data_IF_244823110432
#
_entry.id   IF_244823110432
#
_cell.length_a   1.000
_cell.length_b   1.000
_cell.length_c   1.000
_cell.angle_alpha   90.00
_cell.angle_beta   90.00
_cell.angle_gamma   90.00
#
_symmetry.space_group_name_H-M   'P 1'
#
loop_
_entity.id
_entity.type
_entity.pdbx_description
1 polymer ?
#
# COMPACT_ATOMS: atom_id res chain seq x y z
N UNK A 1 -3.87 -13.89 -7.63
CA UNK A 1 -4.05 -12.58 -6.70
C UNK A 1 -2.83 -12.04 -7.53
N UNK A 2 -1.45 -11.97 -7.29
CA UNK A 2 -0.75 -10.84 -7.42
C UNK A 2 -0.78 -10.45 -8.92
N UNK A 3 -0.52 -11.64 -9.55
CA UNK A 3 0.03 -11.99 -11.04
C UNK A 3 -1.25 -11.48 -11.92
N UNK A 4 -2.44 -12.08 -11.39
CA UNK A 4 -3.99 -11.34 -12.04
C UNK A 4 -4.31 -10.24 -11.61
N UNK A 5 -3.05 -9.06 -11.25
CA UNK A 5 -4.03 -7.70 -10.77
C UNK A 5 -4.95 -7.75 -10.03
N UNK A 6 -4.91 -8.45 -9.11
CA UNK A 6 -6.24 -8.33 -8.32
C UNK A 6 -5.76 -7.81 -6.82
N UNK A 7 -4.30 -7.84 -6.72
CA UNK A 7 -3.80 -7.07 -5.82
C UNK A 7 -3.26 -5.58 -6.01
N UNK A 8 -3.43 -4.59 -5.67
CA UNK A 8 -3.24 -3.15 -6.15
C UNK A 8 -2.44 -2.72 -4.68
N UNK A 9 -1.03 -2.13 -5.13
CA UNK A 9 -0.73 -1.23 -4.55
C UNK A 9 -0.52 0.00 -4.64
N UNK A 10 -1.00 0.89 -3.36
CA UNK A 10 -1.38 2.15 -3.74
C UNK A 10 -0.32 2.85 -4.07
N UNK A 11 -0.60 3.59 -4.86
CA UNK A 11 0.66 4.82 -5.46
C UNK A 11 1.44 5.59 -4.66
N UNK A 12 0.77 5.40 -3.15
CA UNK A 12 1.21 5.89 -2.29
C UNK A 12 2.33 5.26 -1.37
N UNK A 13 2.42 3.38 -1.35
CA UNK A 13 3.25 3.01 -0.33
C UNK A 13 4.51 3.71 -0.88
N UNK A 14 6.01 3.77 0.00
CA UNK A 14 6.80 3.60 0.02
C UNK A 14 7.19 1.95 -0.65
N UNK A 15 7.65 2.08 -2.06
CA UNK A 15 8.12 1.05 -2.92
C UNK A 15 8.40 -0.29 -2.20
N UNK A 16 9.34 -1.25 -2.50
CA UNK A 16 10.28 -2.38 -1.64
C UNK A 16 10.85 -1.48 -1.28
N UNK A 17 11.76 -1.74 -0.08
CA UNK A 17 12.64 -0.98 1.31
C UNK A 17 13.33 -1.90 1.73
N UNK A 18 12.78 -2.87 1.80
CA UNK A 18 13.74 -3.95 2.69
C UNK A 18 14.97 -4.44 1.67
N UNK A 19 15.87 -4.39 2.57
CA UNK A 19 17.28 -5.35 1.97
C UNK A 19 17.27 -6.31 2.17
N UNK A 20 18.37 -7.37 1.20
CA UNK A 20 18.34 -8.67 1.34
C UNK A 20 18.46 -9.67 2.07
N UNK A 21 18.84 -9.02 3.33
CA UNK A 21 19.29 -9.84 4.74
C UNK A 21 17.98 -9.49 5.37
N UNK A 22 16.85 -8.84 5.47
CA UNK A 22 15.21 -8.88 5.97
C UNK A 22 14.53 -9.52 4.98
N UNK A 23 14.90 -9.58 3.84
CA UNK A 23 13.92 -10.53 2.75
C UNK A 23 14.15 -11.78 3.06
N UNK A 24 15.29 -12.31 3.22
CA UNK A 24 15.53 -13.21 3.46
C UNK A 24 15.42 -14.46 4.88
N UNK A 25 15.43 -13.16 6.57
CA UNK A 25 14.70 -13.58 7.34
C UNK A 25 13.14 -13.94 7.32
N UNK A 26 12.48 -13.26 6.10
CA UNK A 26 11.35 -13.94 6.33
C UNK A 26 11.00 -14.93 5.48
N UNK A 27 12.01 -15.49 4.59
CA UNK A 27 11.85 -16.60 3.65
C UNK A 27 12.46 -17.70 4.71
N UNK A 28 13.38 -17.79 5.49
CA UNK A 28 13.75 -18.42 6.36
C UNK A 28 12.74 -18.57 7.50
N UNK A 29 12.09 -17.77 8.14
CA UNK A 29 10.73 -18.01 9.18
C UNK A 29 9.73 -18.53 8.59
N UNK A 30 9.33 -18.40 6.79
CA UNK A 30 8.28 -19.50 6.38
C UNK A 30 9.09 -20.65 6.17
N UNK A 31 10.05 -20.64 5.88
CA UNK A 31 10.27 -22.50 6.21
C UNK A 31 10.53 -23.28 7.44
N UNK A 32 10.78 -22.17 8.12
CA UNK A 32 10.98 -22.68 9.70
C UNK A 32 9.04 -22.93 9.90
N UNK A 33 8.23 -21.99 9.64
CA UNK A 33 6.91 -22.70 10.38
C UNK A 33 6.66 -21.15 11.34
N UNK A 34 7.93 -20.32 11.36
CA UNK A 34 7.27 -19.35 12.47
C UNK A 34 6.34 -18.72 12.20
N UNK A 35 5.45 -17.92 13.56
CA UNK A 35 5.08 -16.89 13.09
C UNK A 35 5.00 -15.97 12.46
N UNK A 36 4.48 -15.32 11.13
CA UNK A 36 4.58 -14.12 10.67
C UNK A 36 3.85 -13.09 10.92
N UNK A 37 3.70 -11.80 11.29
CA UNK A 37 2.51 -10.89 11.26
C UNK A 37 1.93 -10.91 10.18
N UNK A 38 0.62 -10.55 10.46
CA UNK A 38 -0.65 -10.73 9.61
C UNK A 38 -0.21 -9.93 8.12
N UNK A 39 -0.65 -10.14 6.91
CA UNK A 39 -0.94 -9.24 6.30
C UNK A 39 -2.48 -8.72 6.53
N UNK A 40 -2.62 -7.51 5.62
CA UNK A 40 -4.12 -6.48 5.54
C UNK A 40 -4.30 -6.20 4.30
N UNK A 41 -5.62 -6.52 4.08
CA UNK A 41 -6.12 -6.03 2.58
C UNK A 41 -7.41 -5.09 3.28
N UNK A 42 -7.55 -4.25 2.20
CA UNK A 42 -9.00 -4.05 2.17
C UNK A 42 -9.29 -4.50 0.93
N UNK A 43 -10.75 -4.97 0.62
CA UNK A 43 -11.77 -5.45 -0.28
C UNK A 43 -12.30 -4.40 -0.90
N UNK A 44 -12.05 -3.76 -2.32
CA UNK A 44 -12.41 -2.74 -2.80
C UNK A 44 -13.39 -3.05 -4.13
N UNK A 45 -14.24 -3.22 -4.93
CA UNK A 45 -15.60 -3.17 -6.11
C UNK A 45 -15.41 -2.17 -7.08
N UNK A 46 -14.49 -2.55 -8.47
CA UNK A 46 -13.59 -1.75 -9.15
C UNK A 46 -14.11 -2.80 -10.32
N UNK A 47 -14.91 -2.13 -11.76
CA UNK A 47 -15.81 -2.51 -12.53
C UNK A 47 -16.15 -4.14 -12.15
N UNK A 48 -17.02 -3.82 -10.97
CA UNK A 48 -17.66 -5.16 -10.79
C UNK A 48 -17.31 -6.75 -10.51
N UNK A 49 -15.90 -6.07 -9.95
CA UNK A 49 -14.27 -7.19 -9.76
C UNK A 49 -14.16 -6.73 -8.41
N UNK A 50 -14.07 -7.88 -7.75
CA UNK A 50 -13.26 -7.89 -6.18
C UNK A 50 -11.92 -7.45 -6.60
N UNK A 51 -11.13 -6.20 -6.01
CA UNK A 51 -9.44 -5.99 -6.00
C UNK A 51 -9.37 -5.88 -4.53
N UNK A 52 -8.22 -6.14 -4.53
CA UNK A 52 -7.59 -5.83 -2.47
C UNK A 52 -6.81 -4.97 -2.64
N UNK A 53 -6.79 -3.90 -2.23
CA UNK A 53 -5.62 -2.82 -1.31
C UNK A 53 -4.74 -3.35 -0.21
N UNK A 54 -3.51 -3.39 -0.38
CA UNK A 54 -2.55 -3.71 0.37
C UNK A 54 -2.41 -2.94 1.19
N UNK A 55 -2.96 -2.98 2.17
CA UNK A 55 -2.58 -2.15 3.49
C UNK A 55 -1.01 -2.08 4.22
N UNK A 56 -1.21 -3.66 4.75
CA UNK A 56 0.20 -3.92 4.90
C UNK A 56 0.76 -4.98 4.51
N UNK A 57 2.00 -5.32 4.76
CA UNK A 57 2.74 -6.56 4.26
C UNK A 57 2.91 -6.58 3.05
N UNK A 58 3.57 -5.45 2.29
CA UNK A 58 3.40 -5.00 0.53
C UNK A 58 5.29 -5.75 0.56
N UNK A 59 6.21 -5.09 1.40
CA UNK A 59 7.48 -6.30 1.47
C UNK A 59 7.09 -8.00 1.74
N UNK A 60 6.22 -8.17 2.21
CA UNK A 60 6.63 -9.40 2.50
C UNK A 60 6.16 -10.26 1.04
N UNK A 61 4.82 -10.09 0.65
CA UNK A 61 4.24 -10.39 -0.29
C UNK A 61 5.06 -10.15 -1.53
N UNK A 62 5.60 -8.67 -1.89
CA UNK A 62 7.24 -8.80 -2.89
C UNK A 62 8.01 -9.81 -2.48
N UNK A 63 8.81 -10.50 -1.22
CA UNK A 63 9.40 -11.04 -1.08
C UNK A 63 9.51 -12.45 -1.67
N UNK A 64 8.30 -13.13 -0.87
CA UNK A 64 7.92 -14.33 -0.91
C UNK A 64 7.71 -14.51 -2.81
N UNK A 65 6.94 -13.66 -3.36
CA UNK A 65 6.98 -13.23 -4.55
C UNK A 65 8.10 -13.52 -5.52
N UNK A 66 8.72 -12.92 -5.27
CA UNK A 66 10.76 -12.33 -5.85
C UNK A 66 11.06 -13.73 -5.43
N UNK A 67 11.02 -14.15 -4.10
CA UNK A 67 11.50 -16.07 -4.10
C UNK A 67 10.97 -16.71 -4.83
N UNK A 68 9.74 -17.47 -4.49
CA UNK A 68 9.37 -18.23 -5.69
C UNK A 68 9.65 -18.46 -6.90
N UNK A 69 9.27 -17.23 -7.68
CA UNK A 69 9.44 -16.83 -8.57
C UNK A 69 11.47 -16.67 -9.43
N UNK A 70 12.09 -16.97 -8.49
CA UNK A 70 13.52 -16.41 -8.54
C UNK A 70 14.14 -15.35 -9.18
N UNK A 71 12.92 -14.53 -8.90
CA UNK A 71 12.85 -12.63 -9.23
C UNK A 71 14.33 -11.95 -8.47
N UNK A 72 14.62 -11.04 -8.57
CA UNK A 72 15.53 -9.98 -8.44
C UNK A 72 14.47 -8.96 -7.19
N UNK A 73 14.95 -9.00 -6.04
CA UNK A 73 14.38 -7.48 -5.37
C UNK A 73 14.16 -6.53 -6.00
N UNK A 74 12.79 -5.75 -5.80
CA UNK A 74 12.93 -4.54 -6.56
C UNK A 74 14.03 -3.74 -6.53
N UNK A 75 14.51 -3.44 -5.68
CA UNK A 75 15.40 -2.58 -5.18
C UNK A 75 16.91 -3.12 -5.48
N UNK A 76 17.23 -4.27 -5.76
CA UNK A 76 18.28 -4.70 -6.19
C UNK A 76 19.15 -4.66 -7.69
N UNK A 77 20.43 -3.80 -7.48
CA UNK A 77 21.26 -4.12 -8.84
C UNK A 77 21.36 -5.21 -9.62
N UNK A 78 21.43 -6.41 -8.75
CA UNK A 78 21.99 -7.32 -9.71
C UNK A 78 20.79 -7.89 -10.57
N UNK A 79 21.43 -8.60 -11.77
CA UNK A 79 20.62 -9.53 -12.81
C UNK A 79 20.06 -10.75 -12.38
N UNK A 80 20.83 -11.11 -11.81
CA UNK A 80 20.36 -12.04 -11.41
C UNK A 80 19.33 -12.85 -9.90
N UNK A 81 19.12 -13.79 -9.65
CA UNK A 81 17.45 -14.34 -9.61
C UNK A 81 17.52 -13.81 -7.22
N UNK A 82 16.78 -13.83 -6.96
CA UNK A 82 17.00 -13.93 -4.88
C UNK A 82 17.18 -14.88 -4.75
N UNK A 83 18.81 -15.67 -3.81
CA UNK A 83 19.35 -16.18 -3.16
C UNK A 83 19.09 -15.50 -2.01
N UNK A 84 19.21 -16.81 -0.45
CA UNK A 84 19.24 -15.98 0.94
C UNK A 84 20.62 -15.36 1.39
N UNK A 85 20.25 -14.54 2.11
CA UNK A 85 21.70 -13.94 2.74
C UNK A 85 21.29 -13.55 4.36
N UNK A 86 22.33 -13.78 5.30
CA UNK A 86 22.42 -13.67 6.22
C UNK A 86 21.18 -14.29 7.44
N UNK A 87 21.22 -15.57 6.96
CA UNK A 87 20.26 -16.46 7.77
C UNK A 87 20.75 -17.51 7.91
N UNK A 88 20.13 -18.66 8.50
CA UNK A 88 21.24 -19.86 9.27
C UNK A 88 21.79 -20.36 7.83
N UNK A 89 23.45 -21.17 8.14
CA UNK A 89 24.09 -21.66 7.09
C UNK A 89 23.32 -22.36 6.44
N UNK A 90 22.69 -22.80 6.82
CA UNK A 90 21.78 -24.09 5.80
C UNK A 90 21.22 -23.52 4.89
N UNK A 91 20.35 -22.42 5.14
CA UNK A 91 20.04 -21.61 3.65
C UNK A 91 20.55 -20.73 3.46
N UNK A 92 21.95 -20.42 3.66
CA UNK A 92 22.13 -19.26 3.11
C UNK A 92 23.03 -19.67 1.39
N UNK A 93 22.76 -18.48 0.77
CA UNK A 93 22.47 -18.69 -0.58
C UNK A 93 21.64 -19.86 -1.71
N UNK A 94 20.65 -20.52 -0.60
CA UNK A 94 20.18 -20.63 -1.47
C UNK A 94 18.40 -20.31 -2.05
N UNK A 95 18.19 -20.68 -2.92
CA UNK A 95 17.30 -20.08 -3.99
C UNK A 95 15.83 -20.95 -3.95
N UNK A 96 14.76 -20.61 -4.67
CA UNK A 96 13.76 -21.62 -4.42
C UNK A 96 13.77 -23.04 -5.18
N UNK A 97 14.04 -23.16 -5.86
CA UNK A 97 14.26 -24.62 -6.51
C UNK A 97 15.49 -25.31 -5.75
N UNK A 98 16.32 -25.22 -4.77
CA UNK A 98 17.00 -25.97 -3.75
C UNK A 98 16.19 -26.68 -2.48
N UNK A 99 14.71 -25.84 -2.31
CA UNK A 99 13.71 -26.42 -1.31
C UNK A 99 13.65 -27.63 -1.58
N UNK A 100 13.68 -27.83 -3.17
CA UNK A 100 13.21 -29.74 -2.99
C UNK A 100 14.30 -30.33 -2.66
N UNK A 101 15.53 -30.26 -2.86
CA UNK A 101 16.16 -31.00 -3.00
C UNK A 101 16.58 -31.22 -1.60
N UNK A 102 16.35 -30.02 -0.80
CA UNK A 102 16.21 -30.13 0.86
C UNK A 102 14.89 -30.85 1.41
N UNK A 103 13.89 -31.24 0.67
CA UNK A 103 12.84 -31.63 1.00
C UNK A 103 12.21 -30.80 1.85
N UNK A 104 11.94 -29.54 1.55
CA UNK A 104 11.63 -28.29 2.76
C UNK A 104 10.63 -27.30 1.64
N UNK A 105 10.24 -27.46 0.30
CA UNK A 105 9.56 -26.89 -0.46
C UNK A 105 7.93 -27.05 0.00
N UNK A 106 7.64 -28.00 0.95
CA UNK A 106 6.28 -28.44 1.29
C UNK A 106 6.20 -27.15 2.27
N UNK A 107 7.17 -27.41 3.46
CA UNK A 107 7.28 -25.94 4.87
C UNK A 107 6.92 -24.56 3.80
N UNK A 108 7.35 -24.46 2.55
CA UNK A 108 7.79 -22.92 1.92
C UNK A 108 5.69 -22.97 1.01
N UNK A 109 5.53 -23.94 1.07
CA UNK A 109 4.21 -23.67 0.15
C UNK A 109 3.02 -23.76 1.02
N UNK A 110 3.02 -24.61 2.22
CA UNK A 110 1.74 -24.81 3.05
C UNK A 110 2.26 -24.29 4.08
N UNK A 111 3.15 -23.98 4.75
CA UNK A 111 3.00 -23.08 6.46
C UNK A 111 1.82 -21.97 5.66
N UNK A 112 1.39 -21.29 7.16
CA UNK A 112 0.34 -20.30 6.95
C UNK A 112 1.15 -19.16 7.23
N UNK A 113 0.35 -17.81 6.56
CA UNK A 113 0.27 -16.54 6.66
C UNK A 113 -0.36 -16.19 6.87
N UNK A 114 -1.13 -15.36 8.48
CA UNK A 114 -2.68 -14.82 8.24
C UNK A 114 -2.70 -13.68 7.22
N UNK A 115 -4.18 -13.60 6.67
CA UNK A 115 -4.39 -12.66 5.82
C UNK A 115 -5.64 -11.94 6.99
N UNK A 116 -5.30 -10.80 6.85
CA UNK A 116 -6.96 -10.15 7.67
C UNK A 116 -7.73 -9.25 6.44
N UNK A 117 -8.45 -9.48 6.12
CA UNK A 117 -9.54 -8.62 5.16
C UNK A 117 -10.46 -7.89 5.42
N UNK A 118 -10.21 -6.25 5.30
CA UNK A 118 -11.58 -5.39 5.72
C UNK A 118 -12.16 -5.23 4.85
N UNK A 119 -13.77 -5.27 4.84
CA UNK A 119 -14.73 -5.26 4.34
C UNK A 119 -15.73 -3.88 4.84
N UNK A 120 -15.67 -2.31 4.29
CA UNK A 120 -16.43 -1.87 4.87
C UNK A 120 -17.92 -2.12 4.36
N UNK A 121 -19.00 -2.14 4.74
CA UNK A 121 -20.15 -2.36 4.65
C UNK A 121 -20.75 -0.91 5.19
N UNK A 122 -21.88 -0.47 3.77
CA UNK A 122 -22.26 0.90 3.83
C UNK A 122 -22.54 1.43 5.22
N UNK A 123 -22.89 2.66 5.00
CA UNK A 123 -22.29 3.48 4.35
C UNK A 123 -20.78 3.91 4.90
N UNK A 124 -20.05 4.11 3.49
CA UNK A 124 -18.43 4.60 3.63
C UNK A 124 -17.91 4.86 5.26
N UNK A 125 -18.42 4.83 6.47
CA UNK A 125 -17.45 5.23 7.45
C UNK A 125 -15.34 5.45 7.46
N UNK A 126 -15.35 6.25 7.42
CA UNK A 126 -13.58 6.20 7.06
C UNK A 126 -13.04 6.05 8.15
N UNK A 127 -13.73 6.63 9.37
CA UNK A 127 -12.80 6.71 10.90
C UNK A 127 -12.24 5.74 10.86
N UNK A 128 -13.06 4.66 10.69
CA UNK A 128 -12.74 3.00 10.87
C UNK A 128 -11.35 2.48 10.25
N UNK A 129 -11.42 2.91 9.21
CA UNK A 129 -10.08 2.25 7.69
C UNK A 129 -9.08 3.35 8.26
N UNK A 130 -9.33 4.71 8.90
CA UNK A 130 -8.15 5.40 9.17
C UNK A 130 -7.57 4.80 10.59
N UNK A 131 -8.78 4.59 11.23
CA UNK A 131 -8.13 4.30 12.85
C UNK A 131 -6.84 2.71 12.55
N UNK A 132 -7.70 1.95 11.75
CA UNK A 132 -7.03 0.50 11.64
C UNK A 132 -5.72 1.03 10.72
N UNK A 133 -5.66 2.37 10.31
CA UNK A 133 -4.27 2.45 9.39
C UNK A 133 -3.36 3.11 10.43
N UNK A 134 -3.64 3.83 11.07
CA UNK A 134 -3.07 4.58 12.36
C UNK A 134 -2.67 3.38 13.31
N UNK A 135 -3.34 2.72 14.25
CA UNK A 135 -3.20 1.43 15.10
C UNK A 135 -2.29 0.19 14.61
N UNK A 136 -2.33 -0.23 13.01
CA UNK A 136 -1.07 -0.69 12.16
C UNK A 136 0.26 -0.25 11.87
N UNK A 137 0.24 0.57 12.41
CA UNK A 137 1.47 1.90 11.73
C UNK A 137 1.82 2.21 13.18
N UNK A 138 1.41 2.74 14.34
CA UNK A 138 2.02 3.43 15.60
C UNK A 138 2.69 2.31 16.28
N UNK A 139 3.33 1.10 16.08
CA UNK A 139 4.33 0.49 16.41
C UNK A 139 5.40 0.75 15.42
N UNK A 140 5.47 1.70 14.25
CA UNK A 140 6.07 2.00 13.24
C UNK A 140 6.23 3.43 13.42
N UNK A 141 7.26 4.38 12.27
CA UNK A 141 7.04 5.70 11.60
C UNK A 141 5.01 5.96 11.29
N UNK A 142 4.79 6.54 12.16
CA UNK A 142 3.31 6.96 11.67
C UNK A 142 3.47 7.60 10.04
N UNK A 143 2.65 7.16 9.57
CA UNK A 143 1.98 7.35 8.55
C UNK A 143 1.52 8.49 8.19
N UNK A 144 1.90 10.02 7.38
CA UNK A 144 1.21 11.07 7.42
C UNK A 144 -0.40 11.05 7.50
N UNK A 145 -1.09 11.98 7.93
CA UNK A 145 -2.51 11.81 7.30
C UNK A 145 -3.00 12.15 6.07
N UNK A 146 -2.52 12.26 5.44
CA UNK A 146 -1.99 12.94 3.48
C UNK A 146 -1.98 11.44 2.97
N UNK A 147 -0.97 10.47 3.55
CA UNK A 147 -0.27 9.56 3.52
C UNK A 147 -1.71 8.58 3.19
N UNK A 148 -2.18 8.54 4.54
CA UNK A 148 -3.17 7.92 4.71
C UNK A 148 -4.69 7.69 3.68
N UNK A 149 -4.94 9.10 3.33
CA UNK A 149 -5.72 9.53 2.65
C UNK A 149 -6.13 9.42 1.43
N UNK A 150 -4.40 9.53 0.78
CA UNK A 150 -4.28 8.96 -0.47
C UNK A 150 -4.19 7.32 -0.86
N UNK A 151 -4.22 6.90 0.55
CA UNK A 151 -4.30 5.04 0.22
C UNK A 151 -5.47 4.94 0.25
N UNK A 152 -6.49 5.68 1.33
CA UNK A 152 -7.89 5.59 1.38
C UNK A 152 -8.62 5.51 -0.13
N UNK A 153 -8.12 7.08 -0.45
CA UNK A 153 -9.35 8.03 -1.77
C UNK A 153 -8.35 7.48 -2.81
N UNK A 154 -8.25 6.78 -3.32
CA UNK A 154 -7.65 6.41 -4.99
C UNK A 154 -8.80 6.79 -5.92
N UNK A 155 -8.67 7.16 -7.11
CA UNK A 155 -9.69 7.44 -8.13
C UNK A 155 -8.72 8.49 -8.95
N UNK A 156 -9.53 8.78 -10.30
CA UNK A 156 -8.99 10.15 -10.69
C UNK A 156 -8.42 11.58 -10.58
N UNK A 157 -9.74 12.03 -9.45
CA UNK A 157 -9.45 12.88 -8.93
C UNK A 157 -7.71 12.81 -8.25
N UNK A 158 -7.97 11.87 -7.38
CA UNK A 158 -6.55 11.62 -6.53
C UNK A 158 -5.27 11.58 -7.24
N UNK A 159 -5.32 11.03 -8.22
CA UNK A 159 -4.62 10.39 -9.45
C UNK A 159 -4.09 12.44 -10.18
N UNK A 160 -4.84 12.67 -10.31
CA UNK A 160 -4.50 14.20 -11.30
C UNK A 160 -4.43 15.27 -10.30
N UNK A 161 -4.38 15.16 -8.82
CA UNK A 161 -4.14 15.84 -7.96
C UNK A 161 -2.57 15.92 -7.49
N UNK A 162 -2.59 14.47 -7.39
CA UNK A 162 -0.67 13.75 -6.99
C UNK A 162 0.23 14.23 -8.34
N UNK A 163 0.12 14.04 -9.44
CA UNK A 163 0.62 14.45 -10.98
C UNK A 163 0.43 15.84 -10.92
N UNK A 164 -0.40 16.71 -10.94
CA UNK A 164 -0.43 18.16 -10.54
C UNK A 164 0.33 18.91 -9.21
N UNK A 165 0.59 18.20 -8.53
CA UNK A 165 1.27 18.60 -7.28
C UNK A 165 2.69 18.04 -7.45
N UNK A 166 2.85 16.68 -7.66
CA UNK A 166 4.33 16.65 -8.33
C UNK A 166 4.43 17.46 -9.70
N UNK A 167 3.96 18.04 -10.28
CA UNK A 167 4.49 18.74 -11.90
C UNK A 167 4.74 20.10 -11.17
N UNK A 168 4.18 20.40 -10.77
CA UNK A 168 3.90 22.19 -10.48
C UNK A 168 4.92 22.60 -9.12
N UNK A 169 4.00 21.76 -8.50
CA UNK A 169 4.28 22.26 -6.51
C UNK A 169 5.35 21.70 -5.74
N UNK A 170 5.58 20.58 -6.20
CA UNK A 170 7.02 19.40 -5.60
C UNK A 170 8.51 20.63 -4.91
N UNK A 171 8.13 20.84 -6.40
CA UNK A 171 9.56 22.33 -6.40
C UNK A 171 9.92 23.16 -5.08
N UNK A 172 8.47 23.72 -4.65
CA UNK A 172 9.16 24.81 -3.39
C UNK A 172 9.07 23.42 -1.91
N UNK A 173 9.32 22.36 -2.20
CA UNK A 173 8.99 21.33 -0.51
C UNK A 173 10.21 20.79 -1.18
N UNK A 174 10.85 20.68 0.19
CA UNK A 174 12.17 19.64 0.80
C UNK A 174 11.53 17.99 -0.13
N UNK A 175 12.82 17.25 -0.43
CA UNK A 175 12.05 15.84 -0.75
C UNK A 175 11.50 15.39 0.40
N UNK A 176 11.74 15.57 1.79
CA UNK A 176 11.06 14.65 2.85
C UNK A 176 9.83 14.62 2.66
N UNK A 177 9.35 16.64 2.37
CA UNK A 177 8.13 16.80 2.98
C UNK A 177 7.29 16.50 1.42
N UNK A 178 7.96 16.22 0.18
CA UNK A 178 7.15 15.49 -1.08
C UNK A 178 7.02 13.43 -0.87
N UNK A 179 7.77 13.36 -0.36
CA UNK A 179 7.56 11.90 0.23
C UNK A 179 6.28 11.71 1.36
N UNK A 180 6.24 12.69 1.87
CA UNK A 180 4.83 12.80 2.56
C UNK A 180 4.07 13.37 1.97
N UNK A 181 3.97 13.95 1.06
CA UNK A 181 2.54 14.10 -0.05
C UNK A 181 2.30 15.88 1.40
N UNK A 182 3.12 16.44 2.15
CA UNK A 182 2.54 17.61 2.47
C UNK A 182 2.26 18.77 0.77
N UNK A 183 2.93 18.52 -0.30
CA UNK A 183 2.54 19.10 -1.64
C UNK A 183 1.13 19.15 -2.50
N UNK A 184 0.63 17.54 -2.12
CA UNK A 184 -0.79 17.06 -2.37
C UNK A 184 -1.55 18.08 -1.27
N UNK A 185 -1.36 17.85 -0.34
CA UNK A 185 -2.28 18.37 0.66
C UNK A 185 -1.92 19.01 0.65
N UNK A 186 -1.60 20.68 0.50
CA UNK A 186 -1.99 21.75 -0.03
C UNK A 186 -2.60 22.42 -0.77
N UNK A 187 -2.54 21.34 -2.16
CA UNK A 187 -3.22 21.87 -3.12
C UNK A 187 -4.67 21.12 -3.19
N UNK A 188 -4.92 20.15 -1.97
CA UNK A 188 -6.25 19.89 -1.66
C UNK A 188 -6.84 20.78 -0.73
N UNK A 189 -6.15 21.25 0.23
CA UNK A 189 -6.50 22.21 1.13
C UNK A 189 -7.08 23.54 0.75
N UNK A 190 -6.13 24.21 -0.90
CA UNK A 190 -6.68 25.01 -1.10
C UNK A 190 -7.71 25.05 -2.32
N UNK A 191 -8.21 23.59 -3.14
CA UNK A 191 -9.16 23.54 -3.76
C UNK A 191 -10.68 23.27 -2.38
N UNK A 192 -10.45 22.75 -1.70
CA UNK A 192 -11.51 23.07 -0.30
C UNK A 192 -11.60 23.99 -0.35
N UNK A 193 -10.84 25.16 0.81
CA UNK A 193 -11.11 26.49 0.85
C UNK A 193 -11.77 27.08 -0.27
N UNK A 194 -11.33 27.28 -1.60
CA UNK A 194 -11.69 27.88 -2.82
C UNK A 194 -13.42 27.54 -3.30
N UNK A 195 -13.55 25.91 -2.55
CA UNK A 195 -15.28 25.23 -3.35
C UNK A 195 -15.85 26.04 -2.04
N UNK A 196 -15.45 26.18 -0.71
CA UNK A 196 -16.30 26.34 0.39
C UNK A 196 -16.71 28.24 0.63
N UNK A 197 -15.67 28.71 -0.21
CA UNK A 197 -15.90 30.39 -0.21
C UNK A 197 -16.70 30.50 -1.84
N UNK A 198 -17.05 29.91 -2.52
CA UNK A 198 -18.06 29.62 -3.94
C UNK A 198 -19.59 29.40 -3.64
N UNK A 199 -19.43 28.43 -2.63
CA UNK A 199 -21.31 27.62 -2.00
C UNK A 199 -21.14 28.25 -0.95
N UNK A 200 -22.44 29.37 -0.93
CA UNK A 200 -22.75 29.97 0.44
C UNK A 200 -23.57 28.72 1.07
N UNK A 201 -24.11 27.49 0.35
CA UNK A 201 -24.89 26.60 0.92
C UNK A 201 -24.10 25.30 1.43
N UNK A 202 -22.99 25.04 1.12
CA UNK A 202 -21.75 23.62 2.11
C UNK A 202 -21.86 24.07 3.07
N UNK A 203 -22.28 25.50 4.17
CA UNK A 203 -22.05 25.63 5.53
C UNK A 203 -23.15 24.45 6.23
N UNK A 204 -24.10 24.07 5.84
CA UNK A 204 -25.17 23.71 6.77
C UNK A 204 -25.07 22.30 6.71
N UNK A 205 -23.86 21.81 6.17
CA UNK A 205 -23.29 20.25 5.74
C UNK A 205 -22.30 19.92 6.85
N UNK A 206 -22.27 19.35 7.99
CA UNK A 206 -21.44 18.84 8.62
C UNK A 206 -20.02 18.08 8.36
N UNK A 207 -19.07 19.04 7.31
CA UNK A 207 -18.03 18.52 6.64
C UNK A 207 -16.91 19.19 6.82
N UNK A 208 -15.96 19.17 8.20
CA UNK A 208 -14.79 20.12 8.14
C UNK A 208 -14.17 18.79 8.08
N UNK A 209 -13.89 19.13 6.47
CA UNK A 209 -12.17 18.18 6.61
C UNK A 209 -11.69 17.35 5.42
N UNK A 210 -10.53 17.96 4.44
CA UNK A 210 -9.57 17.51 3.22
C UNK A 210 -9.92 15.78 3.12
N UNK A 211 -10.90 15.35 3.99
CA UNK A 211 -11.38 13.84 3.52
C UNK A 211 -12.16 13.99 2.92
N UNK A 212 -13.72 14.59 3.19
CA UNK A 212 -15.14 14.96 2.76
C UNK A 212 -14.62 15.16 1.18
N UNK A 213 -14.29 16.43 1.44
CA UNK A 213 -13.81 16.63 -0.40
C UNK A 213 -13.48 15.89 -1.46
N UNK A 214 -12.61 14.91 -0.94
CA UNK A 214 -11.89 13.54 -1.75
C UNK A 214 -12.81 12.87 -2.23
N UNK A 215 -13.84 12.20 -1.35
CA UNK A 215 -15.52 11.59 -1.31
C UNK A 215 -16.09 12.28 -2.31
N UNK A 216 -16.33 13.52 -2.09
CA UNK A 216 -17.46 14.32 -3.03
C UNK A 216 -16.62 14.08 -4.94
N UNK A 217 -15.45 14.56 -4.42
CA UNK A 217 -14.56 14.69 -6.28
C UNK A 217 -14.18 13.62 -6.92
N UNK A 218 -14.14 12.56 -6.06
CA UNK A 218 -14.17 11.16 -6.84
C UNK A 218 -15.27 10.27 -6.73
N UNK A 219 -16.79 10.41 -6.14
CA UNK A 219 -17.82 10.04 -6.48
C UNK A 219 -18.48 11.15 -7.72
N UNK A 220 -18.59 11.75 -7.86
CA UNK A 220 -18.60 12.99 -8.92
C UNK A 220 -18.03 12.14 -10.34
N UNK A 221 -16.41 11.76 -10.54
CA UNK A 221 -16.01 11.50 -11.61
C UNK A 221 -17.05 10.19 -11.73
N UNK A 222 -17.64 9.37 -11.31
CA UNK A 222 -18.00 8.02 -11.48
C UNK A 222 -19.09 8.24 -12.20
N UNK A 223 -19.86 9.41 -13.17
CA UNK A 223 -20.85 9.63 -13.83
C UNK A 223 -20.95 10.82 -14.85
N UNK A 224 -20.08 10.68 -16.07
CA UNK A 224 -20.26 11.95 -16.97
C UNK A 224 -21.68 11.73 -17.48
N UNK A 225 -22.38 12.56 -16.35
CA UNK A 225 -23.60 13.12 -16.75
C UNK A 225 -23.58 13.70 -18.16
N UNK A 226 -24.03 13.28 -19.38
CA UNK A 226 -24.18 13.44 -20.29
C UNK A 226 -25.95 13.66 -20.38
#
# INVERSE_FOLDING_TARGET
MFEDEVIKIPEMQRGFVWNQVQASKLIESIIMGLPLPSIFLVAVEEDKRKKFLVIDGLQRITTIHSFMFNKRLPNSIKTSGFSLKGVNSRFNNKVYSDLEDMGLIDNFKYNTINVIEFKQSAPYNESAMFSIFERLNSGGTSLLSQQIRNSIFYGNFNTKLNSFSKTYISKYFSQAANLSLNNSELVLRAIAIYDLLKEEDILEKQFLGSIVYKNLLNETDLHPKI
#
